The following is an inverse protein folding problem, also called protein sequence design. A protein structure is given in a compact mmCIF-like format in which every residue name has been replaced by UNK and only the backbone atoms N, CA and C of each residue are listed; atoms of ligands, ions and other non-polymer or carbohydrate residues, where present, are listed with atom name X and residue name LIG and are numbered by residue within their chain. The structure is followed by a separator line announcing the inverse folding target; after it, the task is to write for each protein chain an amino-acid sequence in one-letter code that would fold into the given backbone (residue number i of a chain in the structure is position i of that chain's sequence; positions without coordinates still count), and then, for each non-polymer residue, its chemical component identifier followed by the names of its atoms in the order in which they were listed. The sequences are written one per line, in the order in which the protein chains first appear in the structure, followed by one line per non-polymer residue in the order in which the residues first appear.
data_IF_383526859399
#
_entry.id   IF_383526859399
#
_cell.length_a   1.000
_cell.length_b   1.000
_cell.length_c   1.000
_cell.angle_alpha   90.00
_cell.angle_beta   90.00
_cell.angle_gamma   90.00
#
_symmetry.space_group_name_H-M   'P 1'
#
loop_
_entity.id
_entity.type
_entity.pdbx_description
1 polymer ?
#
# COMPACT_ATOMS: atom_id res chain seq x y z
N UNK A 1 19.41 27.18 13.45
CA UNK A 1 18.60 25.61 13.75
C UNK A 1 20.02 24.76 13.97
N UNK A 2 20.01 23.98 14.66
CA UNK A 2 21.16 22.92 14.63
C UNK A 2 20.46 21.82 13.61
N UNK A 3 21.34 21.25 12.79
CA UNK A 3 21.30 20.35 11.91
C UNK A 3 21.33 19.09 12.91
N UNK A 4 21.01 18.28 13.95
CA UNK A 4 20.93 17.19 14.34
C UNK A 4 21.65 16.40 12.96
N UNK A 5 22.43 15.33 13.43
CA UNK A 5 22.46 13.93 11.90
C UNK A 5 20.87 13.25 12.34
N UNK A 6 19.54 13.51 11.58
CA UNK A 6 19.09 12.72 11.55
C UNK A 6 18.54 12.21 10.36
N UNK A 7 18.88 10.60 10.74
CA UNK A 7 18.24 9.40 10.16
C UNK A 7 16.71 9.40 9.75
N UNK A 8 16.44 9.75 8.40
CA UNK A 8 15.16 9.30 7.81
C UNK A 8 15.08 7.69 7.11
N UNK A 9 13.79 6.62 7.79
CA UNK A 9 13.85 5.87 7.25
C UNK A 9 12.42 5.47 6.74
N UNK A 10 12.21 4.50 5.60
CA UNK A 10 11.01 4.07 5.24
C UNK A 10 10.91 2.64 5.52
N UNK A 11 9.78 2.92 6.87
CA UNK A 11 9.12 1.72 7.19
C UNK A 11 7.99 0.69 6.18
N UNK A 12 7.45 -0.05 5.33
CA UNK A 12 6.93 -0.83 4.52
C UNK A 12 7.14 -2.03 4.51
N UNK A 13 5.91 -2.69 3.50
CA UNK A 13 5.56 -4.21 3.19
C UNK A 13 6.81 -3.97 1.81
N UNK A 14 7.65 -5.54 1.81
CA UNK A 14 8.55 -5.79 0.68
C UNK A 14 7.90 -5.48 -0.39
N UNK A 15 5.92 -6.02 -0.37
CA UNK A 15 5.33 -6.15 -1.31
C UNK A 15 3.82 -5.27 -1.49
N UNK A 16 3.43 -6.00 -2.66
CA UNK A 16 2.10 -4.49 -2.95
C UNK A 16 1.07 -5.83 -3.30
N UNK A 17 -0.33 -4.96 -2.79
CA UNK A 17 -1.79 -6.28 -2.94
C UNK A 17 -2.48 -5.04 -3.68
N UNK A 18 -3.31 -5.03 -4.54
CA UNK A 18 -4.46 -4.94 -5.80
C UNK A 18 -5.42 -4.52 -4.56
N UNK A 19 -6.38 -3.42 -5.13
CA UNK A 19 -7.41 -3.14 -3.52
C UNK A 19 -8.46 -4.77 -4.23
N UNK A 20 -8.32 -5.15 -5.45
CA UNK A 20 -9.59 -6.06 -5.62
C UNK A 20 -8.68 -7.63 -4.93
N UNK A 21 -7.65 -7.35 -4.58
CA UNK A 21 -7.27 -9.23 -3.76
C UNK A 21 -7.52 -8.69 -2.18
N UNK A 22 -7.37 -7.41 -2.06
CA UNK A 22 -8.34 -7.35 -0.59
C UNK A 22 -9.22 -7.31 -0.71
N UNK A 23 -10.40 -7.12 -1.91
CA UNK A 23 -11.81 -7.30 -1.58
C UNK A 23 -11.96 -8.93 -1.55
N UNK A 24 -11.27 -10.04 -2.14
CA UNK A 24 -11.17 -10.86 -2.25
C UNK A 24 -11.05 -11.97 -0.89
N UNK A 25 -9.60 -11.63 -0.56
CA UNK A 25 -9.62 -11.74 1.29
C UNK A 25 -10.45 -11.56 1.57
N UNK A 26 -11.04 -10.52 2.15
CA UNK A 26 -12.04 -9.78 3.08
C UNK A 26 -13.62 -10.60 2.74
N UNK A 27 -13.55 -11.27 1.05
CA UNK A 27 -15.05 -11.69 1.29
C UNK A 27 -14.42 -13.72 1.06
N UNK A 28 -13.57 -13.82 1.14
CA UNK A 28 -13.39 -15.08 1.56
C UNK A 28 -13.42 -15.37 3.29
N UNK A 29 -12.77 -14.53 4.19
CA UNK A 29 -12.58 -14.45 5.25
C UNK A 29 -14.02 -14.61 5.76
N UNK A 30 -15.19 -13.86 5.25
CA UNK A 30 -16.52 -13.70 5.74
C UNK A 30 -17.09 -15.03 4.65
N UNK A 31 -16.80 -15.61 4.20
CA UNK A 31 -17.83 -16.72 3.31
C UNK A 31 -18.41 -15.47 2.17
N UNK A 32 -18.06 -14.76 1.69
CA UNK A 32 -19.25 -14.19 0.82
C UNK A 32 -18.60 -14.38 -0.58
N UNK A 33 -19.85 -14.08 -1.58
CA UNK A 33 -19.63 -14.32 -2.91
C UNK A 33 -20.15 -12.77 -3.40
N UNK A 34 -19.65 -11.87 -3.05
CA UNK A 34 -20.55 -10.21 -3.67
C UNK A 34 -19.72 -10.40 -5.48
N UNK A 35 -20.42 -9.45 -6.04
CA UNK A 35 -20.19 -8.89 -7.54
C UNK A 35 -19.16 -7.89 -7.27
N UNK A 36 -17.82 -7.80 -7.74
CA UNK A 36 -17.27 -6.69 -7.90
C UNK A 36 -17.47 -5.71 -9.19
N UNK A 37 -17.92 -4.56 -8.03
CA UNK A 37 -18.38 -3.16 -9.43
C UNK A 37 -17.09 -1.87 -9.68
N UNK A 38 -16.82 -1.87 -10.61
CA UNK A 38 -15.82 -1.27 -10.51
C UNK A 38 -16.23 0.76 -11.59
N UNK A 39 -15.90 2.13 -11.08
CA UNK A 39 -16.22 2.84 -11.74
C UNK A 39 -15.53 2.97 -12.80
N UNK A 40 -14.81 2.34 -13.05
CA UNK A 40 -13.18 2.44 -14.29
C UNK A 40 -12.63 3.90 -14.80
N UNK A 41 -12.73 4.22 -13.61
CA UNK A 41 -11.30 5.19 -12.49
C UNK A 41 -9.91 4.30 -12.78
N UNK A 42 -9.11 5.17 -12.54
CA UNK A 42 -7.77 4.99 -12.29
C UNK A 42 -7.00 4.99 -10.54
N UNK A 43 -7.99 5.73 -9.75
CA UNK A 43 -8.21 6.48 -8.79
C UNK A 43 -9.42 6.31 -8.39
N UNK A 44 -9.67 6.17 -6.47
CA UNK A 44 -10.79 6.45 -5.51
C UNK A 44 -11.22 7.54 -5.50
N UNK A 45 -10.54 8.72 -5.27
CA UNK A 45 -10.62 10.05 -5.48
C UNK A 45 -9.90 11.06 -5.77
N UNK A 46 -9.56 12.23 -6.05
CA UNK A 46 -9.10 13.42 -6.00
C UNK A 46 -7.75 13.31 -4.95
N UNK A 47 -6.78 12.90 -5.60
CA UNK A 47 -5.45 13.06 -4.29
C UNK A 47 -4.63 11.79 -4.24
N UNK A 48 -5.90 10.48 -4.33
CA UNK A 48 -5.47 9.01 -4.54
C UNK A 48 -4.36 8.52 -5.44
N UNK A 49 -3.38 7.95 -4.54
CA UNK A 49 -1.75 7.50 -4.94
C UNK A 49 -2.56 6.29 -5.93
N UNK A 50 -2.35 5.77 -7.08
CA UNK A 50 -3.18 4.82 -7.81
C UNK A 50 -1.92 3.35 -7.68
N UNK A 51 -0.77 3.31 -7.07
CA UNK A 51 0.29 2.71 -6.62
C UNK A 51 1.12 3.24 -5.68
N UNK A 52 1.58 2.63 -4.50
CA UNK A 52 1.79 2.97 -3.47
C UNK A 52 3.42 2.30 -3.50
N UNK A 53 4.51 2.25 -2.95
CA UNK A 53 5.24 1.30 -2.73
C UNK A 53 6.41 1.83 -2.32
N UNK A 54 7.22 2.12 -0.52
CA UNK A 54 8.20 2.73 -0.28
C UNK A 54 9.56 1.46 -0.26
N UNK A 55 10.64 2.77 -0.93
CA UNK A 55 11.85 2.14 -0.51
C UNK A 55 12.53 1.95 0.27
N UNK A 56 12.53 0.46 1.15
CA UNK A 56 13.36 -0.04 2.26
C UNK A 56 14.64 -0.08 2.78
N UNK A 57 15.35 0.10 0.99
CA UNK A 57 16.33 -0.37 1.35
C UNK A 57 17.48 0.21 1.96
N UNK A 58 17.19 1.50 2.74
CA UNK A 58 18.25 2.10 3.21
C UNK A 58 17.69 1.38 4.78
N UNK A 59 16.34 0.73 5.12
CA UNK A 59 16.55 0.11 6.19
C UNK A 59 16.85 -1.07 6.06
N UNK A 60 16.45 -2.34 5.30
CA UNK A 60 17.28 -3.10 5.28
C UNK A 60 18.72 -3.47 4.93
N UNK A 61 19.41 -2.30 4.62
CA UNK A 61 20.96 -2.13 4.58
C UNK A 61 21.13 -2.60 6.52
N UNK A 62 20.10 -2.20 7.37
CA UNK A 62 20.94 -1.83 8.37
C UNK A 62 21.00 -3.14 9.43
N UNK A 63 20.13 -4.22 8.69
CA UNK A 63 20.17 -5.58 9.25
C UNK A 63 19.07 -6.62 8.69
#
# INVERSE_FOLDING_TARGET
MENGDEEIYNVGSVDTVSVTEIAEVVSDELGLDPQFEYTGGERGWEGDVPRMRLSIEKLKSTG
#
